data_IF_063829290673
#
_entry.id   IF_063829290673
#
_cell.length_a   1.000
_cell.length_b   1.000
_cell.length_c   1.000
_cell.angle_alpha   90.00
_cell.angle_beta   90.00
_cell.angle_gamma   90.00
#
_symmetry.space_group_name_H-M   'P 1'
#
loop_
_entity.id
_entity.type
_entity.pdbx_description
1 polymer ?
#
# COMPACT_ATOMS: atom_id res chain seq x y z
N UNK A 1 -1.37 20.27 -8.64
CA UNK A 1 -1.65 18.97 -9.73
C UNK A 1 -0.45 18.71 -10.74
N UNK A 2 0.04 19.47 -10.91
CA UNK A 2 0.99 19.11 -11.95
C UNK A 2 2.66 18.49 -11.07
N UNK A 3 2.78 18.89 -10.38
CA UNK A 3 3.63 18.06 -9.31
C UNK A 3 3.34 17.06 -8.61
N UNK A 4 2.33 16.12 -8.46
CA UNK A 4 1.68 14.95 -7.62
C UNK A 4 1.43 13.96 -8.97
N UNK A 5 1.28 14.41 -10.23
CA UNK A 5 0.42 13.17 -11.27
C UNK A 5 1.58 13.24 -12.23
N UNK A 6 2.31 11.66 -12.80
CA UNK A 6 3.73 12.05 -13.57
C UNK A 6 2.56 11.82 -14.62
N UNK A 7 1.56 11.26 -14.88
CA UNK A 7 1.04 11.57 -16.07
C UNK A 7 -0.64 12.11 -16.24
N UNK A 8 -0.86 13.40 -16.83
CA UNK A 8 -1.83 13.95 -16.79
C UNK A 8 -2.10 14.91 -17.75
N UNK A 9 -3.63 14.80 -18.16
CA UNK A 9 -4.29 15.81 -19.04
C UNK A 9 -5.24 16.83 -18.44
N UNK A 10 -4.67 17.80 -18.95
CA UNK A 10 -5.42 19.10 -18.00
C UNK A 10 -6.34 19.56 -19.62
N UNK A 11 -7.81 19.72 -19.42
CA UNK A 11 -8.70 20.12 -19.86
C UNK A 11 -9.78 20.99 -19.82
N UNK A 12 -10.21 21.65 -20.93
CA UNK A 12 -11.82 22.91 -20.74
C UNK A 12 -12.76 22.76 -21.19
N UNK A 13 -12.56 20.96 -21.88
CA UNK A 13 -13.31 19.98 -23.04
C UNK A 13 -13.12 21.08 -24.65
N UNK A 14 -12.20 22.32 -24.70
CA UNK A 14 -12.07 22.61 -25.90
C UNK A 14 -10.47 22.45 -26.37
N UNK A 15 -9.46 22.50 -25.17
CA UNK A 15 -8.23 22.40 -25.28
C UNK A 15 -7.73 21.12 -24.15
N UNK A 16 -7.20 20.09 -24.46
CA UNK A 16 -6.49 19.36 -23.96
C UNK A 16 -5.06 19.11 -24.05
N UNK A 17 -3.99 19.32 -22.89
CA UNK A 17 -2.70 19.43 -22.40
C UNK A 17 -2.45 18.43 -21.76
N UNK A 18 -1.50 17.36 -22.18
CA UNK A 18 -0.50 16.66 -21.79
C UNK A 18 0.09 16.73 -21.05
N UNK A 19 1.02 16.34 -20.05
CA UNK A 19 1.50 16.92 -18.96
C UNK A 19 2.23 15.23 -18.51
N UNK A 20 4.21 14.98 -19.04
CA UNK A 20 4.28 13.93 -17.76
C UNK A 20 5.66 14.61 -17.18
N UNK A 21 5.71 14.22 -16.08
CA UNK A 21 6.49 14.90 -14.91
C UNK A 21 6.24 16.27 -14.64
N UNK A 22 5.03 16.93 -14.73
CA UNK A 22 5.00 18.29 -15.07
C UNK A 22 5.51 18.70 -15.87
N UNK A 23 5.90 18.18 -17.22
CA UNK A 23 6.12 18.91 -18.94
C UNK A 23 5.57 18.85 -19.80
N UNK A 24 4.99 19.81 -20.67
CA UNK A 24 4.34 19.45 -21.14
C UNK A 24 4.61 18.63 -22.58
N UNK A 25 3.79 17.57 -22.93
CA UNK A 25 3.93 17.02 -24.22
C UNK A 25 3.58 17.13 -25.18
N UNK A 26 1.86 17.60 -25.17
CA UNK A 26 1.28 17.25 -26.41
C UNK A 26 0.19 18.42 -25.91
N UNK A 27 -0.26 19.23 -27.09
CA UNK A 27 -1.72 20.41 -26.87
C UNK A 27 -2.32 19.64 -28.08
N UNK A 28 -3.95 19.08 -28.01
CA UNK A 28 -4.97 19.08 -29.09
C UNK A 28 -5.69 20.29 -28.50
N UNK A 29 -6.29 21.06 -29.98
CA UNK A 29 -7.35 22.23 -29.40
C UNK A 29 -8.61 21.76 -30.29
N UNK A 30 -9.75 21.03 -29.80
CA UNK A 30 -11.37 20.98 -30.51
C UNK A 30 -12.15 22.38 -31.16
N UNK A 31 -11.41 23.27 -30.66
CA UNK A 31 -12.12 24.78 -30.90
C UNK A 31 -11.51 25.68 -30.20
N UNK A 32 -11.92 26.80 -30.48
CA UNK A 32 -12.30 27.97 -29.72
C UNK A 32 -12.92 28.95 -29.43
N UNK A 33 -13.67 29.30 -28.89
CA UNK A 33 -15.05 30.65 -28.41
C UNK A 33 -14.58 31.55 -29.67
N UNK A 34 -15.99 31.48 -29.91
CA UNK A 34 -16.26 32.57 -31.10
C UNK A 34 -16.53 34.18 -30.32
N UNK A 35 -16.16 34.92 -31.23
CA UNK A 35 -16.45 36.32 -30.51
C UNK A 35 -17.37 37.20 -29.97
N UNK A 36 -18.45 36.19 -31.01
CA UNK A 36 -19.92 36.53 -31.25
C UNK A 36 -20.87 35.30 -30.69
N UNK A 37 -20.37 34.75 -29.51
CA UNK A 37 -20.71 33.55 -28.81
C UNK A 37 -20.24 32.01 -29.72
N UNK A 38 -20.71 30.83 -29.09
CA UNK A 38 -20.13 29.75 -30.02
C UNK A 38 -18.97 29.12 -30.06
N UNK A 39 -18.88 28.33 -30.73
CA UNK A 39 -17.30 27.26 -30.62
C UNK A 39 -16.80 27.22 -32.45
N UNK A 40 -15.70 27.71 -32.63
CA UNK A 40 -15.52 27.39 -33.90
C UNK A 40 -14.58 26.71 -33.65
N UNK A 41 -15.20 25.69 -34.01
CA UNK A 41 -14.29 23.56 -34.31
C UNK A 41 -12.82 24.08 -35.10
N UNK A 42 -12.07 23.04 -34.44
CA UNK A 42 -10.44 23.37 -35.49
C UNK A 42 -10.77 21.73 -36.54
N UNK A 43 -10.57 22.15 -37.29
CA UNK A 43 -10.57 20.67 -38.66
C UNK A 43 -9.81 19.68 -38.03
N UNK A 44 -8.55 19.65 -37.39
CA UNK A 44 -7.94 18.52 -37.41
C UNK A 44 -7.75 17.97 -35.40
N UNK A 45 -8.33 19.13 -35.01
CA UNK A 45 -8.29 18.96 -33.04
C UNK A 45 -9.01 17.45 -32.99
N UNK A 46 -9.85 16.79 -33.92
CA UNK A 46 -10.21 15.33 -33.39
C UNK A 46 -9.19 14.39 -33.56
N UNK A 47 -8.58 14.45 -34.69
CA UNK A 47 -7.40 14.14 -35.16
C UNK A 47 -6.09 14.02 -34.19
N UNK A 48 -6.22 15.60 -33.80
CA UNK A 48 -5.13 15.81 -33.05
C UNK A 48 -4.92 15.23 -31.10
N UNK A 49 -6.40 14.92 -30.85
CA UNK A 49 -6.90 14.49 -29.29
C UNK A 49 -6.91 12.93 -29.11
N UNK A 50 -7.41 12.62 -30.49
CA UNK A 50 -7.13 11.06 -30.71
C UNK A 50 -5.85 10.53 -30.90
N UNK A 51 -4.80 10.97 -31.49
CA UNK A 51 -3.17 10.92 -31.14
C UNK A 51 -2.84 11.08 -30.16
N UNK A 52 -3.16 12.16 -29.05
CA UNK A 52 -2.95 12.82 -27.62
C UNK A 52 -3.25 11.40 -26.95
N UNK A 53 -4.54 11.00 -27.06
CA UNK A 53 -5.09 10.09 -25.98
C UNK A 53 -4.61 8.39 -26.00
N UNK A 54 -3.99 8.08 -27.35
CA UNK A 54 -3.63 7.37 -27.68
C UNK A 54 -2.06 7.11 -27.05
N UNK A 55 -1.48 8.19 -27.53
CA UNK A 55 0.03 8.29 -26.75
C UNK A 55 0.26 8.08 -25.28
N UNK A 56 -0.93 9.23 -25.07
CA UNK A 56 -1.09 9.14 -23.20
C UNK A 56 -1.39 7.84 -22.72
N UNK A 57 -2.50 6.99 -23.26
CA UNK A 57 -2.77 5.68 -23.00
C UNK A 57 -1.80 4.53 -22.71
N UNK A 58 -1.05 4.92 -24.07
CA UNK A 58 0.63 3.91 -24.22
C UNK A 58 1.78 4.49 -23.82
N UNK A 59 1.58 5.05 -23.24
CA UNK A 59 2.54 5.49 -22.17
C UNK A 59 2.83 4.57 -21.03
N UNK A 60 3.73 3.50 -21.27
CA UNK A 60 4.26 2.77 -19.95
C UNK A 60 4.74 3.65 -18.53
N UNK A 61 4.01 3.16 -17.17
CA UNK A 61 4.50 4.20 -15.88
C UNK A 61 5.61 3.89 -15.70
N UNK A 62 6.92 4.85 -15.28
CA UNK A 62 7.77 4.62 -15.06
C UNK A 62 8.05 3.63 -13.89
N UNK A 63 8.67 2.93 -14.00
CA UNK A 63 8.65 1.78 -12.73
C UNK A 63 9.09 2.54 -11.39
N UNK A 64 8.59 2.72 -10.00
CA UNK A 64 9.33 2.81 -8.73
C UNK A 64 10.57 2.28 -8.22
N UNK A 65 11.44 2.90 -8.54
CA UNK A 65 13.06 2.04 -7.62
C UNK A 65 13.13 2.88 -6.15
N UNK A 66 12.52 3.56 -6.21
CA UNK A 66 13.23 4.72 -4.94
C UNK A 66 12.14 4.57 -3.65
N UNK A 67 12.63 3.86 -2.31
CA UNK A 67 12.06 3.84 -0.86
C UNK A 67 11.17 4.49 -0.24
N UNK A 68 11.75 5.98 -0.85
CA UNK A 68 10.53 7.17 -0.19
C UNK A 68 9.60 7.15 -0.97
N UNK A 69 9.78 7.09 -2.36
CA UNK A 69 8.98 7.42 -3.27
C UNK A 69 7.69 6.33 -2.76
N UNK A 70 8.16 5.27 -2.69
CA UNK A 70 7.54 4.08 -2.94
C UNK A 70 6.40 4.42 -1.56
N UNK A 71 7.31 4.66 -0.24
CA UNK A 71 6.43 4.92 0.91
C UNK A 71 5.53 6.10 1.23
N UNK A 72 5.65 7.17 0.15
CA UNK A 72 4.89 8.71 0.08
C UNK A 72 3.84 8.34 -0.51
N UNK A 73 3.71 6.92 -1.76
CA UNK A 73 2.60 7.00 -2.81
C UNK A 73 1.47 5.76 -1.94
N UNK A 74 2.04 4.93 -1.34
CA UNK A 74 1.89 4.24 -0.32
C UNK A 74 0.27 4.98 1.20
N UNK A 75 1.46 5.51 1.77
CA UNK A 75 1.03 6.45 2.80
C UNK A 75 -0.37 7.44 2.19
N UNK A 76 0.04 8.01 1.25
CA UNK A 76 -1.54 8.73 0.37
C UNK A 76 -2.76 7.30 0.29
N UNK A 77 -2.50 6.52 -0.01
CA UNK A 77 -3.71 5.82 -0.34
C UNK A 77 -3.72 5.01 0.75
N UNK A 78 -3.38 4.92 1.81
CA UNK A 78 -3.31 4.26 3.15
C UNK A 78 -4.61 5.14 3.86
N UNK A 79 -3.44 6.46 3.95
CA UNK A 79 -4.85 7.26 4.44
C UNK A 79 -6.47 8.17 3.61
N UNK A 80 -6.41 7.19 2.21
CA UNK A 80 -7.99 7.15 1.74
C UNK A 80 -8.18 5.89 1.97
N UNK A 81 -7.88 5.14 2.20
CA UNK A 81 -8.43 3.69 2.73
C UNK A 81 -8.66 3.86 4.06
N UNK A 82 -8.28 4.34 5.21
CA UNK A 82 -8.30 4.57 6.37
C UNK A 82 -9.38 5.08 6.90
N UNK A 83 -9.58 6.61 5.78
CA UNK A 83 -11.06 7.37 5.63
C UNK A 83 -11.92 6.89 5.69
N UNK A 84 -12.15 6.08 4.34
CA UNK A 84 -13.01 5.13 3.66
C UNK A 84 -13.59 4.30 4.38
N UNK A 85 -12.57 3.81 5.46
CA UNK A 85 -13.12 2.77 6.75
C UNK A 85 -13.51 2.89 7.74
N UNK A 86 -13.03 4.17 7.94
CA UNK A 86 -13.74 5.21 9.24
C UNK A 86 -14.91 5.47 8.75
N UNK A 87 -15.33 6.34 7.67
CA UNK A 87 -16.68 7.22 7.00
C UNK A 87 -17.77 5.34 7.14
N UNK A 88 -17.27 4.61 6.39
CA UNK A 88 -18.19 3.15 6.84
C UNK A 88 -18.86 3.08 8.29
N UNK A 89 -17.81 2.78 9.05
CA UNK A 89 -18.18 2.38 10.32
C UNK A 89 -18.53 3.87 11.22
N UNK A 90 -18.72 5.12 10.45
CA UNK A 90 -19.57 6.01 11.19
C UNK A 90 -21.05 5.75 10.78
N UNK A 91 -21.10 5.54 9.54
CA UNK A 91 -22.31 5.40 9.03
C UNK A 91 -23.37 5.01 9.81
N UNK A 92 -23.46 4.32 10.36
CA UNK A 92 -23.88 3.64 11.53
C UNK A 92 -24.68 2.43 10.88
N UNK A 93 -24.43 1.77 10.02
CA UNK A 93 -24.66 0.66 8.73
C UNK A 93 -23.49 0.14 8.21
N UNK A 94 -22.29 -0.44 9.02
CA UNK A 94 -20.82 -0.94 8.47
C UNK A 94 -21.04 -2.18 7.87
N UNK A 95 -20.78 -2.05 6.95
CA UNK A 95 -20.50 -3.92 6.26
C UNK A 95 -20.40 -5.22 7.47
N UNK A 96 -21.20 -6.23 7.13
CA UNK A 96 -20.70 -7.70 7.60
C UNK A 96 -18.87 -7.64 7.91
N UNK A 97 -18.48 -7.47 6.63
CA UNK A 97 -16.95 -7.80 6.56
C UNK A 97 -16.11 -6.62 7.96
N UNK A 98 -16.57 -5.70 7.47
CA UNK A 98 -15.78 -4.60 8.54
C UNK A 98 -16.25 -5.04 9.94
N UNK A 99 -17.63 -4.78 9.93
CA UNK A 99 -17.82 -4.93 11.40
C UNK A 99 -17.16 -6.77 11.99
N UNK A 100 -16.95 -7.59 11.39
CA UNK A 100 -16.77 -8.93 11.66
C UNK A 100 -15.07 -8.87 11.95
N UNK A 101 -14.46 -8.07 11.00
CA UNK A 101 -12.76 -7.51 11.26
C UNK A 101 -12.72 -6.87 12.74
N UNK A 102 -13.43 -5.75 12.95
CA UNK A 102 -13.48 -4.94 13.95
C UNK A 102 -13.53 -5.85 15.45
N UNK A 103 -14.33 -6.97 15.02
CA UNK A 103 -14.66 -7.80 16.35
C UNK A 103 -13.83 -8.69 16.47
N UNK A 104 -12.91 -8.99 15.41
CA UNK A 104 -11.32 -10.04 15.39
C UNK A 104 -11.03 -9.50 16.03
N UNK A 105 -10.49 -7.93 15.86
CA UNK A 105 -9.62 -6.99 15.87
C UNK A 105 -9.55 -7.19 17.82
N UNK A 106 -10.66 -6.77 18.06
CA UNK A 106 -11.00 -6.69 19.54
C UNK A 106 -10.68 -7.83 20.52
N UNK A 107 -11.07 -9.11 19.87
CA UNK A 107 -10.77 -10.47 20.51
C UNK A 107 -9.69 -10.30 20.96
N UNK A 108 -8.53 -10.05 19.21
CA UNK A 108 -7.06 -10.91 19.80
C UNK A 108 -6.46 -9.97 19.88
N UNK A 109 -6.15 -8.38 19.66
CA UNK A 109 -5.36 -7.26 20.46
C UNK A 109 -5.73 -6.18 21.40
N UNK A 110 -7.00 -5.76 21.22
CA UNK A 110 -7.32 -4.60 22.25
C UNK A 110 -9.02 -4.65 22.24
N UNK A 111 -9.03 -4.70 23.25
CA UNK A 111 -10.97 -5.05 23.00
C UNK A 111 -11.97 -3.48 23.31
N UNK A 112 -11.38 -2.42 23.92
CA UNK A 112 -11.53 -1.39 23.76
C UNK A 112 -10.88 -0.74 22.00
N UNK A 113 -11.54 -1.25 21.20
CA UNK A 113 -10.99 -0.50 19.72
C UNK A 113 -11.79 0.06 19.32
N UNK A 114 -11.84 1.47 19.63
CA UNK A 114 -12.33 2.48 18.68
C UNK A 114 -12.61 2.87 17.29
N UNK A 115 -13.63 3.10 16.82
CA UNK A 115 -13.90 3.04 15.53
C UNK A 115 -12.22 3.49 14.43
N UNK A 116 -11.90 5.50 14.90
CA UNK A 116 -10.73 5.82 14.55
C UNK A 116 -9.15 4.70 14.52
N UNK A 117 -9.20 4.11 15.56
CA UNK A 117 -8.23 3.31 15.75
C UNK A 117 -8.32 2.00 15.29
N UNK A 118 -9.38 1.58 14.93
CA UNK A 118 -9.46 0.30 14.18
C UNK A 118 -8.97 0.82 12.65
N UNK A 119 -9.61 1.69 12.22
CA UNK A 119 -9.58 2.31 10.33
C UNK A 119 -7.85 2.53 10.23
N UNK A 120 -7.18 3.22 11.35
CA UNK A 120 -6.01 3.30 11.48
C UNK A 120 -4.80 1.73 11.12
N UNK A 121 -5.48 1.28 12.20
CA UNK A 121 -4.64 -0.49 12.22
C UNK A 121 -5.12 -1.21 11.11
N UNK A 122 -6.19 -1.40 10.55
CA UNK A 122 -6.87 -2.09 9.19
C UNK A 122 -6.21 -1.17 8.04
N UNK A 123 -5.64 -0.44 7.69
CA UNK A 123 -5.61 0.60 6.56
C UNK A 123 -3.27 0.18 6.67
N UNK A 124 -3.13 0.53 7.59
CA UNK A 124 -1.59 0.21 7.90
C UNK A 124 -1.29 -1.37 7.70
N UNK A 125 -2.23 -2.37 8.44
CA UNK A 125 -2.01 -3.60 8.05
C UNK A 125 -2.02 -4.23 6.73
N UNK A 126 -3.56 -3.46 6.11
CA UNK A 126 -3.42 -4.07 4.71
C UNK A 126 -2.97 -3.65 3.76
N UNK A 127 -1.86 -2.51 3.69
CA UNK A 127 -1.51 -1.84 3.10
C UNK A 127 0.29 -2.20 3.03
N UNK A 128 0.43 -2.71 4.25
CA UNK A 128 2.26 -2.98 4.68
C UNK A 128 1.68 -5.22 4.02
N UNK A 129 0.76 -5.17 4.22
CA UNK A 129 0.92 -6.62 4.35
C UNK A 129 0.17 -6.86 2.58
N UNK A 130 -0.30 -5.77 1.61
CA UNK A 130 -0.11 -6.10 0.44
C UNK A 130 1.78 -5.77 0.29
N UNK A 131 2.31 -4.76 0.04
CA UNK A 131 3.94 -4.59 -0.41
C UNK A 131 4.77 -6.14 0.28
N UNK A 132 4.49 -6.86 1.57
CA UNK A 132 5.02 -7.79 1.78
C UNK A 132 4.69 -9.24 0.95
N UNK A 133 3.20 -8.81 0.45
CA UNK A 133 2.56 -10.05 -0.37
C UNK A 133 3.66 -10.18 -1.55
N UNK A 134 3.68 -8.67 -2.32
CA UNK A 134 3.89 -7.97 -3.81
C UNK A 134 5.73 -8.34 -3.49
N UNK A 135 6.70 -8.51 -2.32
CA UNK A 135 7.56 -9.08 -2.19
C UNK A 135 8.15 -10.40 -2.48
N UNK A 136 7.33 -11.52 -2.15
CA UNK A 136 6.71 -12.62 -1.95
C UNK A 136 6.44 -13.21 -2.98
N UNK A 137 5.90 -12.18 -4.61
CA UNK A 137 5.05 -12.27 -5.48
C UNK A 137 6.19 -12.98 -6.60
N UNK A 138 5.50 -14.14 -6.96
CA UNK A 138 6.55 -14.58 -8.12
C UNK A 138 5.77 -15.19 -9.42
N UNK A 139 4.75 -14.15 -9.31
CA UNK A 139 4.23 -13.45 -10.99
C UNK A 139 5.43 -12.26 -12.09
N UNK A 140 4.33 -12.64 -12.81
CA UNK A 140 5.37 -11.71 -14.42
C UNK A 140 5.10 -9.98 -13.35
N UNK A 141 6.24 -9.36 -14.11
CA UNK A 141 6.38 -7.56 -13.26
C UNK A 141 4.84 -7.21 -14.06
N UNK A 142 4.38 -6.68 -13.14
CA UNK A 142 3.21 -5.59 -13.25
C UNK A 142 1.89 -6.91 -13.52
N UNK A 143 2.12 -7.52 -13.16
CA UNK A 143 1.25 -8.51 -12.81
C UNK A 143 0.39 -8.99 -11.42
N UNK A 144 0.85 -7.98 -10.49
CA UNK A 144 0.54 -8.34 -8.99
C UNK A 144 -0.99 -7.61 -8.92
N UNK A 145 -1.80 -7.91 -8.11
CA UNK A 145 -3.20 -7.69 -8.15
C UNK A 145 -3.54 -7.70 -6.61
N UNK A 146 -4.72 -7.25 -5.85
CA UNK A 146 -5.16 -7.55 -4.46
C UNK A 146 -5.91 -9.11 -4.66
N UNK A 147 -6.51 -9.37 -5.48
CA UNK A 147 -7.09 -10.87 -5.04
C UNK A 147 -5.78 -11.85 -5.69
N UNK A 148 -6.06 -12.66 -4.64
CA UNK A 148 -4.64 -13.49 -4.27
C UNK A 148 -3.57 -13.51 -3.80
N UNK A 149 -3.85 -11.96 -3.90
CA UNK A 149 -2.17 -11.38 -2.51
C UNK A 149 -2.14 -12.25 -1.27
N UNK A 150 -3.08 -12.72 -1.06
CA UNK A 150 -3.20 -13.84 0.40
C UNK A 150 -2.50 -14.83 0.38
N UNK A 151 -2.08 -15.36 -0.74
CA UNK A 151 -1.53 -16.80 -1.21
C UNK A 151 -0.01 -16.25 -1.14
N UNK A 152 0.56 -15.46 -0.77
CA UNK A 152 2.25 -14.74 -0.88
C UNK A 152 1.93 -14.63 0.17
N UNK A 153 1.25 -14.56 1.03
CA UNK A 153 1.34 -14.41 2.82
C UNK A 153 2.12 -15.13 3.30
N UNK A 154 2.95 -15.25 3.89
CA UNK A 154 3.45 -16.28 5.16
C UNK A 154 2.47 -16.84 5.85
N UNK A 155 2.65 -18.13 5.79
CA UNK A 155 1.09 -18.54 6.60
C UNK A 155 1.43 -18.69 8.15
N UNK A 156 2.51 -18.29 8.88
CA UNK A 156 2.54 -18.22 10.12
C UNK A 156 1.89 -17.78 11.28
N UNK A 157 0.97 -16.66 11.14
CA UNK A 157 0.07 -16.10 11.66
C UNK A 157 -1.40 -16.30 11.13
N UNK A 158 -1.95 -17.09 11.80
CA UNK A 158 -3.67 -17.67 11.34
C UNK A 158 -4.79 -16.16 11.18
N UNK A 159 -4.18 -15.05 11.98
CA UNK A 159 -4.99 -14.01 12.32
C UNK A 159 -4.72 -13.34 10.89
N UNK A 160 -3.60 -12.99 10.59
CA UNK A 160 -3.09 -11.94 10.10
C UNK A 160 -3.76 -12.74 8.09
N UNK A 161 -3.72 -14.54 8.37
CA UNK A 161 -4.30 -14.98 6.98
C UNK A 161 -5.57 -14.90 7.01
N UNK A 162 -6.51 -15.07 7.74
CA UNK A 162 -7.81 -14.48 7.84
C UNK A 162 -8.29 -13.05 7.46
N UNK A 163 -7.42 -12.38 8.02
CA UNK A 163 -7.51 -11.00 7.71
C UNK A 163 -7.11 -10.67 5.88
N UNK A 164 -6.28 -11.15 5.71
CA UNK A 164 -5.86 -11.29 4.21
C UNK A 164 -6.81 -12.46 3.26
N UNK A 165 -6.88 -13.55 3.76
CA UNK A 165 -8.12 -13.97 2.97
C UNK A 165 -9.32 -13.08 2.66
N UNK A 166 -9.80 -12.44 4.01
CA UNK A 166 -10.97 -11.20 3.88
C UNK A 166 -10.72 -9.89 2.63
N UNK A 167 -9.80 -9.16 2.97
CA UNK A 167 -9.24 -7.89 2.41
C UNK A 167 -8.78 -8.20 1.17
N UNK A 168 -8.38 -9.03 0.25
CA UNK A 168 -8.25 -9.32 -0.61
C UNK A 168 -9.13 -10.37 -1.74
N UNK A 169 -9.85 -10.47 -1.29
CA UNK A 169 -11.09 -11.34 -1.47
C UNK A 169 -12.51 -10.60 -2.45
N UNK A 170 -13.24 -10.95 -2.24
CA UNK A 170 -14.40 -10.55 -3.60
C UNK A 170 -15.49 -9.72 -2.59
N UNK A 171 -15.51 -9.72 -1.12
CA UNK A 171 -16.53 -9.59 0.03
C UNK A 171 -15.84 -7.46 -0.07
N UNK A 172 -14.56 -7.43 -0.34
CA UNK A 172 -14.01 -6.08 -0.08
C UNK A 172 -14.72 -5.08 -1.57
N UNK A 173 -15.28 -6.06 -2.53
CA UNK A 173 -15.78 -5.56 -3.76
C UNK A 173 -16.81 -4.35 -3.76
N UNK A 174 -17.46 -4.93 -2.47
CA UNK A 174 -18.90 -3.77 -2.33
C UNK A 174 -18.49 -2.50 -1.05
N UNK A 175 -17.23 -2.32 -0.92
CA UNK A 175 -16.43 -1.46 -0.20
C UNK A 175 -16.63 -0.17 -0.99
N UNK A 176 -16.64 0.85 -0.56
CA UNK A 176 -16.73 2.33 -1.11
C UNK A 176 -15.27 2.71 -1.28
N UNK A 177 -14.29 1.95 -0.61
CA UNK A 177 -12.85 2.35 -0.95
C UNK A 177 -12.15 1.34 -1.44
N UNK A 178 -12.81 0.42 -1.88
CA UNK A 178 -11.76 -0.68 -2.56
C UNK A 178 -11.31 -0.48 -3.78
N UNK A 179 -11.52 0.75 -4.43
CA UNK A 179 -10.89 0.94 -5.25
C UNK A 179 -9.44 1.89 -4.86
N UNK A 180 -9.57 2.17 -3.85
CA UNK A 180 -7.85 2.54 -3.37
C UNK A 180 -6.89 1.51 -2.83
N UNK A 181 -7.84 0.41 -2.86
CA UNK A 181 -7.07 -0.84 -2.37
C UNK A 181 -6.26 -1.34 -3.67
N UNK A 182 -7.27 -1.40 -4.59
CA UNK A 182 -6.80 -1.82 -5.75
C UNK A 182 -5.32 -0.68 -6.29
N UNK A 183 -5.64 0.20 -6.34
CA UNK A 183 -4.48 1.62 -7.11
C UNK A 183 -3.24 1.43 -5.88
N UNK A 184 -3.43 0.94 -4.47
CA UNK A 184 -2.46 0.35 -3.76
C UNK A 184 -1.65 -0.78 -5.05
N UNK A 185 -2.37 -2.02 -5.17
CA UNK A 185 -1.93 -3.17 -5.57
C UNK A 185 -1.46 -2.39 -6.62
N UNK A 186 -1.97 -1.78 -7.38
CA UNK A 186 -1.50 -1.41 -9.03
C UNK A 186 -0.27 -0.16 -8.58
N UNK A 187 -0.03 0.18 -7.78
CA UNK A 187 1.77 1.19 -7.70
C UNK A 187 2.38 -0.38 -7.40
N UNK A 188 1.99 -1.38 -6.72
CA UNK A 188 2.97 -2.24 -6.32
C UNK A 188 3.35 -3.07 -7.30
N UNK A 189 2.41 -3.24 -8.04
CA UNK A 189 2.63 -4.24 -9.51
C UNK A 189 3.69 -3.25 -10.51
N UNK A 190 3.77 -1.60 -10.15
CA UNK A 190 4.59 -0.85 -11.19
C UNK A 190 6.16 -0.69 -10.25
N UNK A 191 6.56 -1.15 -9.15
CA UNK A 191 7.31 -1.18 -8.15
C UNK A 191 8.34 -1.97 -8.36
N UNK A 192 9.83 -1.36 -8.76
CA UNK A 192 10.74 -2.74 -9.02
C UNK A 192 11.53 -2.86 -7.53
N UNK A 193 10.58 -3.78 -6.81
CA UNK A 193 10.77 -4.43 -5.49
C UNK A 193 12.67 -4.71 -5.37
N UNK A 194 13.24 -4.89 -5.81
CA UNK A 194 14.56 -5.43 -6.00
C UNK A 194 15.11 -4.68 -5.57
N UNK A 195 14.67 -3.06 -6.72
CA UNK A 195 15.76 -2.21 -6.82
C UNK A 195 15.37 -0.99 -5.03
N UNK A 196 14.18 -0.99 -4.90
CA UNK A 196 13.75 -0.26 -3.34
C UNK A 196 14.01 -1.26 -2.58
N UNK A 197 14.41 -2.44 -2.45
CA UNK A 197 15.14 -2.93 -1.54
C UNK A 197 16.58 -3.25 -1.16
N UNK A 198 17.13 -2.76 -2.54
CA UNK A 198 18.68 -3.16 -2.89
C UNK A 198 19.49 -2.08 -2.06
N UNK A 199 18.71 -0.81 -1.42
CA UNK A 199 19.47 0.23 -0.14
C UNK A 199 19.77 -0.45 1.35
N UNK A 200 18.65 -1.39 1.69
CA UNK A 200 18.15 -1.94 2.85
C UNK A 200 19.14 -3.14 3.81
N UNK A 201 19.93 -3.62 2.78
CA UNK A 201 20.78 -4.94 3.10
C UNK A 201 22.27 -4.33 2.70
N UNK A 202 22.79 -3.06 2.22
CA UNK A 202 24.23 -3.17 2.22
C UNK A 202 24.64 -2.80 3.65
N UNK A 203 24.03 -2.25 4.68
CA UNK A 203 24.82 -1.88 5.87
C UNK A 203 24.84 -2.86 7.17
N UNK A 204 24.33 -4.03 6.94
CA UNK A 204 24.17 -5.27 7.69
C UNK A 204 23.54 -6.49 6.80
N UNK A 205 24.19 -7.60 6.71
CA UNK A 205 24.29 -8.63 5.95
C UNK A 205 23.34 -9.55 6.45
N UNK A 206 22.39 -9.33 7.97
CA UNK A 206 21.40 -9.82 8.54
C UNK A 206 20.06 -9.67 8.71
N UNK A 207 19.80 -7.59 8.24
CA UNK A 207 18.53 -7.08 8.62
C UNK A 207 17.67 -7.24 7.25
N UNK A 208 16.72 -7.31 7.90
CA UNK A 208 15.49 -8.13 6.79
C UNK A 208 15.02 -7.03 6.03
N UNK A 209 15.37 -6.55 4.74
CA UNK A 209 15.04 -4.91 4.41
C UNK A 209 13.82 -5.01 4.12
N UNK A 210 12.36 -5.92 4.38
CA UNK A 210 11.08 -5.47 4.63
C UNK A 210 10.71 -4.75 5.70
N UNK A 211 11.13 -5.35 6.52
CA UNK A 211 11.36 -4.63 8.32
C UNK A 211 11.90 -3.45 8.39
N UNK A 212 12.75 -2.83 7.37
CA UNK A 212 13.37 -1.43 7.27
C UNK A 212 12.74 -0.79 6.36
N UNK A 213 11.93 -1.22 5.08
CA UNK A 213 10.91 -0.33 4.46
C UNK A 213 10.09 -0.03 5.12
N UNK A 214 9.28 -0.64 6.15
CA UNK A 214 8.36 -0.37 7.02
C UNK A 214 8.76 1.01 8.20
N UNK A 215 9.87 1.36 8.65
CA UNK A 215 10.04 2.45 9.09
C UNK A 215 9.97 3.60 8.03
N UNK A 216 10.28 3.39 7.21
CA UNK A 216 10.40 4.35 5.90
C UNK A 216 8.75 4.56 5.48
N UNK A 217 8.10 3.99 5.37
CA UNK A 217 6.70 4.00 5.62
C UNK A 217 6.23 4.50 6.33
N UNK A 218 6.34 4.29 7.62
CA UNK A 218 5.27 4.64 8.97
C UNK A 218 6.39 6.18 8.60
N UNK A 219 7.43 6.89 8.21
CA UNK A 219 8.03 8.06 8.05
C UNK A 219 7.19 8.51 7.72
N UNK A 220 6.85 7.96 6.33
CA UNK A 220 5.58 8.85 5.34
C UNK A 220 4.57 8.84 5.98
N UNK A 221 3.83 7.48 6.65
CA UNK A 221 2.19 7.86 6.83
C UNK A 221 2.32 8.89 8.54
N UNK A 222 2.98 8.75 9.38
CA UNK A 222 2.76 9.51 10.18
C UNK A 222 4.11 10.39 11.18
N UNK A 223 4.73 11.00 10.88
CA UNK A 223 5.81 11.03 11.51
C UNK A 223 5.82 11.44 13.01
N UNK A 224 4.29 11.70 13.32
CA UNK A 224 4.36 12.55 15.09
C UNK A 224 4.19 10.57 15.49
N UNK A 225 3.34 10.09 15.03
CA UNK A 225 3.35 8.74 16.02
C UNK A 225 4.05 7.77 16.00
N UNK A 226 5.48 8.00 15.25
CA UNK A 226 6.53 7.07 15.06
C UNK A 226 7.49 7.39 16.44
N UNK A 227 7.62 9.01 16.66
CA UNK A 227 7.94 9.71 17.81
C UNK A 227 7.51 9.39 18.89
N UNK A 228 6.51 9.40 19.11
CA UNK A 228 5.45 9.45 20.32
C UNK A 228 5.18 7.94 20.44
N UNK A 229 5.13 6.81 19.61
CA UNK A 229 4.81 5.70 20.04
C UNK A 229 6.61 4.63 19.97
N UNK A 230 7.54 5.54 20.04
CA UNK A 230 8.83 5.07 20.14
C UNK A 230 9.42 3.73 19.31
N UNK A 231 8.16 3.60 18.02
CA UNK A 231 8.22 2.47 17.34
C UNK A 231 9.95 2.16 16.98
N UNK A 232 10.50 1.88 17.51
CA UNK A 232 12.10 1.84 17.02
C UNK A 232 12.06 0.24 17.24
N UNK A 233 12.30 -0.41 15.97
CA UNK A 233 12.50 -2.39 15.86
C UNK A 233 13.95 -2.02 16.81
N UNK A 234 13.62 -3.13 17.44
CA UNK A 234 15.36 -3.49 18.66
C UNK A 234 16.10 -4.15 17.40
N UNK A 235 17.04 -3.59 17.85
CA UNK A 235 18.35 -4.23 16.84
C UNK A 235 18.64 -5.91 16.93
N UNK A 236 18.68 -6.31 15.55
CA UNK A 236 18.78 -7.83 15.52
C UNK A 236 19.94 -8.58 16.74
N UNK A 237 21.07 -8.05 17.06
CA UNK A 237 22.07 -8.88 17.63
C UNK A 237 21.19 -8.59 19.32
N UNK A 238 20.28 -7.92 19.69
CA UNK A 238 19.49 -8.16 20.84
C UNK A 238 18.38 -8.74 20.88
N UNK A 239 17.77 -8.80 19.39
CA UNK A 239 16.72 -9.94 19.54
C UNK A 239 17.41 -11.08 19.75
N UNK A 240 18.40 -10.96 18.68
CA UNK A 240 19.04 -13.15 18.51
C UNK A 240 19.64 -13.41 20.17
N UNK A 241 20.28 -12.17 21.04
CA UNK A 241 20.43 -12.63 22.44
C UNK A 241 19.30 -12.89 22.87
N UNK A 242 18.13 -12.27 23.14
CA UNK A 242 17.25 -12.46 23.88
C UNK A 242 16.54 -13.95 23.28
N UNK A 243 16.64 -14.01 22.42
CA UNK A 243 15.86 -15.40 21.80
C UNK A 243 16.68 -16.25 22.32
N UNK A 244 18.16 -16.52 22.08
CA UNK A 244 18.75 -17.24 22.51
C UNK A 244 19.14 -17.87 24.08
N UNK A 245 19.00 -16.56 24.50
CA UNK A 245 18.75 -16.69 26.00
C UNK A 245 17.72 -17.42 26.83
N UNK A 246 17.02 -17.00 26.59
CA UNK A 246 15.03 -17.95 26.58
C UNK A 246 15.69 -19.47 26.30
N UNK A 247 16.05 -19.50 25.03
CA UNK A 247 15.63 -21.15 24.42
C UNK A 247 16.74 -21.79 25.63
N UNK A 248 18.23 -20.97 25.85
CA UNK A 248 19.14 -21.33 26.84
C UNK A 248 18.37 -21.84 27.89
N UNK A 249 17.69 -21.48 28.47
CA UNK A 249 16.81 -21.25 29.99
C UNK A 249 16.05 -21.93 30.33
N UNK A 250 15.28 -22.57 29.04
CA UNK A 250 14.11 -23.33 28.84
C UNK A 250 14.76 -25.03 28.96
N UNK A 251 15.94 -25.15 28.17
CA UNK A 251 16.83 -26.08 28.00
C UNK A 251 17.29 -26.48 29.10
N UNK A 252 18.16 -25.41 30.10
CA UNK A 252 18.77 -25.87 31.31
C UNK A 252 18.25 -25.84 32.29
N UNK A 253 17.05 -24.91 32.51
CA UNK A 253 16.27 -24.85 34.09
C UNK A 253 15.18 -25.33 34.13
N UNK A 254 14.63 -25.27 32.98
CA UNK A 254 12.77 -25.90 32.88
C UNK A 254 12.93 -27.08 32.33
N UNK A 255 14.01 -28.27 31.86
CA UNK A 255 14.20 -29.54 31.42
C UNK A 255 12.94 -28.92 29.87
N UNK A 256 12.62 -28.33 29.32
CA UNK A 256 12.23 -28.19 28.26
C UNK A 256 13.60 -28.69 26.90
N UNK A 257 13.58 -29.98 26.33
CA UNK A 257 14.50 -30.15 25.34
C UNK A 257 15.08 -29.62 24.44
N UNK A 258 13.81 -29.65 23.76
CA UNK A 258 14.27 -28.66 22.39
C UNK A 258 14.35 -27.24 22.58
N UNK A 259 13.71 -26.50 24.18
CA UNK A 259 14.18 -25.36 23.58
C UNK A 259 12.53 -24.61 23.82
N UNK A 260 12.90 -23.55 22.58
CA UNK A 260 11.63 -23.18 22.41
C UNK A 260 10.54 -23.93 21.61
N UNK A 261 11.17 -24.57 21.04
CA UNK A 261 10.25 -25.74 20.03
C UNK A 261 9.89 -26.58 20.78
N UNK A 262 9.76 -26.78 22.27
CA UNK A 262 9.01 -27.48 22.75
C UNK A 262 7.78 -27.80 23.17
N UNK A 263 6.92 -28.86 22.60
CA UNK A 263 5.69 -28.65 22.70
C UNK A 263 5.13 -27.89 24.33
N UNK A 264 5.83 -27.92 25.20
CA UNK A 264 5.57 -27.90 26.99
C UNK A 264 5.59 -26.32 26.81
N UNK A 265 5.97 -26.27 25.80
CA UNK A 265 6.34 -24.48 26.03
C UNK A 265 5.25 -23.67 25.36
N UNK A 266 4.10 -24.06 24.89
CA UNK A 266 3.29 -23.25 24.06
C UNK A 266 1.84 -23.60 24.99
#
# INVERSE_FOLDING_TARGET
>A
YRAGLRNLILTDYLEFRWYVDGAPRKIARLGRPAPRGGIVRDPQGEDELRDLLFAFLSQSPTPITKPEELAQRMARLTHLIRDGVLASLDSGQPSTLLSGLRTAFQDVLLPDLEHAAFADMFAQTLAYGLFAACVNYQGPPGSFRRLGAAAAIPSANPFLRRFFDAVTGVDLDAEAFVGFVDDLAQLLAFTEVDAVLADFGKRTRQDDPVVHFYETFLTAYDAKLRKVRGVYYTPEPVVSYIVRSVDQLLKSRFNCVDGLADTATV
#
